data_IF_540415317641
#
_entry.id   IF_540415317641
#
_cell.length_a   1.000
_cell.length_b   1.000
_cell.length_c   1.000
_cell.angle_alpha   90.00
_cell.angle_beta   90.00
_cell.angle_gamma   90.00
#
_symmetry.space_group_name_H-M   'P 1'
#
loop_
_entity.id
_entity.type
_entity.pdbx_description
1 polymer ?
#
# COMPACT_ATOMS: atom_id res chain seq x y z
N UNK A 1 9.18 -6.97 12.14
CA UNK A 1 7.63 -6.50 11.88
C UNK A 1 7.71 -5.82 10.67
N UNK A 2 7.23 -5.71 9.83
CA UNK A 2 7.73 -4.56 8.87
C UNK A 2 7.58 -3.15 8.90
N UNK A 3 8.03 -2.22 8.35
CA UNK A 3 8.05 -0.85 8.97
C UNK A 3 7.49 -0.25 7.56
N UNK A 4 7.13 1.25 7.86
CA UNK A 4 6.98 2.17 7.18
C UNK A 4 7.63 2.04 5.63
N UNK A 5 7.06 2.30 4.48
CA UNK A 5 7.88 1.90 2.95
C UNK A 5 7.94 0.75 2.63
N UNK A 6 7.76 -0.34 3.41
CA UNK A 6 8.19 -1.54 2.96
C UNK A 6 6.98 -1.71 2.24
N UNK A 7 7.66 -2.42 1.31
CA UNK A 7 6.49 -3.11 0.20
C UNK A 7 6.31 -5.01 0.25
N UNK A 8 5.15 -5.00 0.61
CA UNK A 8 5.34 -6.81 0.85
C UNK A 8 4.32 -7.31 -0.50
N UNK A 9 4.83 -8.28 -0.85
CA UNK A 9 4.30 -9.64 -1.74
C UNK A 9 3.61 -10.38 -0.84
N UNK A 10 1.69 -10.09 -1.18
CA UNK A 10 0.94 -11.25 -0.97
C UNK A 10 0.33 -12.11 -1.67
N UNK A 11 0.54 -13.33 -1.74
CA UNK A 11 0.02 -14.13 -3.02
C UNK A 11 -1.22 -14.84 -2.82
N UNK A 12 -1.49 -14.43 -1.80
CA UNK A 12 -3.69 -14.88 -1.78
C UNK A 12 -3.67 -14.29 -0.45
N UNK A 13 -3.56 -12.39 -1.06
CA UNK A 13 -4.36 -11.44 -0.65
C UNK A 13 -5.60 -11.59 -0.72
N UNK A 14 -6.43 -11.46 0.25
CA UNK A 14 -8.18 -11.99 0.16
C UNK A 14 -9.11 -9.89 0.23
N UNK A 15 -9.39 -10.31 -1.23
CA UNK A 15 -10.16 -8.70 -1.43
C UNK A 15 -11.06 -8.30 -0.45
N UNK A 16 -12.04 -7.10 -0.57
CA UNK A 16 -13.06 -6.43 0.04
C UNK A 16 -14.13 -7.53 -0.48
N UNK A 17 -14.62 -7.93 -2.14
CA UNK A 17 -15.30 -8.98 -2.37
C UNK A 17 -14.94 -10.01 -1.97
N UNK A 18 -14.15 -10.50 -1.12
CA UNK A 18 -13.94 -11.40 -0.53
C UNK A 18 -13.14 -12.32 -1.58
N UNK A 19 -12.83 -12.16 -2.80
CA UNK A 19 -11.62 -13.13 -3.97
C UNK A 19 -10.56 -13.07 -3.30
N UNK A 20 -9.55 -14.09 -3.87
CA UNK A 20 -7.95 -13.68 -3.59
C UNK A 20 -7.85 -13.78 -4.80
N UNK A 21 -6.23 -13.09 -4.77
CA UNK A 21 -4.95 -12.92 -5.62
C UNK A 21 -4.04 -12.47 -5.15
N UNK A 22 -2.79 -12.86 -5.96
CA UNK A 22 -1.33 -11.45 -5.83
C UNK A 22 -1.57 -10.66 -5.50
N UNK A 23 -0.97 -9.72 -4.64
CA UNK A 23 -1.03 -8.45 -4.86
C UNK A 23 0.19 -7.67 -3.62
N UNK A 24 0.84 -6.72 -4.50
CA UNK A 24 1.67 -5.52 -4.01
C UNK A 24 1.13 -4.98 -2.56
N UNK A 25 1.52 -4.48 -1.74
CA UNK A 25 0.87 -3.81 -0.45
C UNK A 25 2.25 -2.80 0.29
N UNK A 26 1.27 -1.74 0.11
CA UNK A 26 2.68 -0.84 0.59
C UNK A 26 2.41 -0.58 2.31
N UNK A 27 3.33 -0.90 3.27
CA UNK A 27 3.67 -0.25 4.82
C UNK A 27 3.43 1.15 4.43
N UNK A 28 1.96 1.44 5.89
CA UNK A 28 2.25 3.03 5.85
C UNK A 28 2.51 3.65 7.06
N UNK A 29 2.43 2.63 7.74
CA UNK A 29 2.79 3.25 9.34
C UNK A 29 3.83 2.23 9.65
N UNK A 30 4.31 2.52 10.79
CA UNK A 30 5.37 1.77 12.10
C UNK A 30 5.06 1.30 12.52
N UNK A 31 3.92 -0.12 12.88
CA UNK A 31 3.20 -0.56 13.91
C UNK A 31 3.89 -0.72 15.05
N UNK A 32 3.18 -0.41 16.13
CA UNK A 32 3.89 -1.17 17.75
C UNK A 32 3.50 -2.34 17.78
N UNK A 33 4.12 -2.92 18.66
CA UNK A 33 4.03 -4.65 19.06
C UNK A 33 2.24 -4.88 18.96
N UNK A 34 1.27 -4.28 19.41
CA UNK A 34 -0.29 -4.38 19.30
C UNK A 34 -1.01 -3.49 18.13
N UNK A 35 -0.07 -2.37 17.39
CA UNK A 35 -1.08 -1.86 16.72
C UNK A 35 -0.87 -2.99 15.35
N UNK A 36 -1.83 -2.47 14.67
CA UNK A 36 -2.28 -3.43 13.19
C UNK A 36 -1.33 -2.83 12.01
N UNK A 37 -0.45 -3.77 11.11
CA UNK A 37 -0.03 -3.11 9.94
C UNK A 37 -0.53 -2.17 8.69
N UNK A 38 -0.86 -0.90 8.90
CA UNK A 38 -1.99 -0.40 7.66
C UNK A 38 -1.32 -0.79 6.62
N UNK A 39 -1.73 -1.21 5.72
CA UNK A 39 -1.49 -1.45 4.44
C UNK A 39 -2.53 -0.51 3.25
N UNK A 40 -1.66 0.21 1.94
CA UNK A 40 -2.49 0.06 0.60
C UNK A 40 -2.12 -0.62 -0.29
N UNK A 41 -3.66 -1.09 -1.04
CA UNK A 41 -3.15 -2.26 -2.68
C UNK A 41 -2.78 -1.00 -3.30
N UNK A 42 -1.74 -1.85 -4.44
CA UNK A 42 -1.18 -1.23 -5.57
C UNK A 42 -1.73 -1.76 -7.02
N UNK A 43 -2.22 -1.50 -8.21
CA UNK A 43 -2.46 -2.14 -8.95
C UNK A 43 -1.72 -1.68 -10.23
N UNK A 44 -1.20 -2.24 -11.53
CA UNK A 44 -0.19 -2.52 -12.54
C UNK A 44 -1.50 -1.99 -13.64
N UNK A 45 -2.88 -2.02 -13.45
CA UNK A 45 -4.01 -1.86 -14.77
C UNK A 45 -4.34 -0.39 -14.47
N UNK A 46 -3.54 0.22 -15.35
CA UNK A 46 -3.82 1.56 -16.24
C UNK A 46 -4.91 2.19 -16.90
N UNK A 47 -5.78 0.81 -17.23
CA UNK A 47 -6.77 0.96 -18.38
C UNK A 47 -7.74 2.19 -17.15
N UNK A 48 -8.13 1.70 -15.94
CA UNK A 48 -9.15 2.72 -15.69
C UNK A 48 -8.53 3.65 -14.94
N UNK A 49 -7.40 4.40 -14.77
CA UNK A 49 -7.09 5.31 -14.91
C UNK A 49 -6.22 6.48 -16.08
N UNK A 50 -6.59 6.05 -16.75
CA UNK A 50 -6.49 7.28 -18.08
C UNK A 50 -6.39 8.76 -17.51
N UNK A 51 -5.20 9.17 -18.31
CA UNK A 51 -4.59 10.74 -18.24
C UNK A 51 -4.37 11.15 -16.72
N UNK A 52 -4.27 10.07 -15.81
CA UNK A 52 -3.21 10.29 -14.46
C UNK A 52 -1.93 10.84 -14.53
N UNK A 53 -1.43 11.61 -13.79
CA UNK A 53 -0.30 12.09 -13.99
C UNK A 53 0.79 11.33 -12.96
N UNK A 54 2.34 11.14 -13.12
CA UNK A 54 2.93 10.70 -12.49
C UNK A 54 2.83 11.42 -10.98
N UNK A 55 2.75 10.78 -10.07
CA UNK A 55 2.12 11.65 -8.04
C UNK A 55 1.32 11.20 -8.06
N UNK A 56 0.62 12.36 -7.08
CA UNK A 56 -0.34 12.21 -6.37
C UNK A 56 -1.71 12.53 -7.54
N UNK A 57 -2.79 11.79 -7.61
CA UNK A 57 -3.72 12.38 -8.30
C UNK A 57 -5.26 11.99 -7.51
N UNK A 58 -5.50 13.12 -6.56
CA UNK A 58 -6.52 13.09 -5.54
C UNK A 58 -8.08 12.71 -6.18
N UNK A 59 -7.90 13.31 -7.22
CA UNK A 59 -10.18 13.63 -7.75
C UNK A 59 -10.29 12.01 -8.11
N UNK A 60 -8.63 11.10 -7.91
CA UNK A 60 -9.34 9.52 -8.89
C UNK A 60 -8.56 8.59 -7.32
N UNK A 61 -8.46 9.54 -6.30
CA UNK A 61 -7.73 8.62 -5.16
C UNK A 61 -6.99 7.46 -5.29
N UNK A 62 -5.48 8.05 -6.23
CA UNK A 62 -4.73 6.88 -6.45
C UNK A 62 -3.20 8.08 -6.65
N UNK A 63 -2.26 6.91 -6.45
CA UNK A 63 -0.77 7.74 -6.61
C UNK A 63 -0.47 7.00 -7.46
N UNK A 64 -0.01 7.78 -8.63
CA UNK A 64 0.84 7.24 -9.74
C UNK A 64 2.30 7.20 -9.70
N UNK A 65 2.89 5.66 -9.82
CA UNK A 65 4.77 5.61 -9.68
C UNK A 65 5.01 5.39 -11.04
N UNK A 66 5.64 5.72 -11.41
CA UNK A 66 5.96 5.57 -12.53
C UNK A 66 7.30 4.38 -12.63
N UNK A 67 7.56 3.57 -13.55
CA UNK A 67 8.71 2.73 -13.29
C UNK A 67 10.10 3.62 -14.16
N UNK A 68 10.38 3.74 -13.15
CA UNK A 68 11.72 4.74 -13.30
C UNK A 68 13.27 3.78 -12.89
N UNK A 69 12.52 2.73 -12.98
CA UNK A 69 14.01 1.55 -12.35
C UNK A 69 14.55 1.86 -11.21
N UNK A 70 14.11 2.90 -10.17
CA UNK A 70 14.42 3.16 -9.02
C UNK A 70 13.99 2.65 -7.80
N UNK A 71 12.92 2.29 -8.04
CA UNK A 71 12.05 2.00 -6.68
C UNK A 71 11.94 0.35 -6.97
N UNK A 72 11.66 -0.02 -5.74
CA UNK A 72 11.41 -1.80 -5.96
C UNK A 72 10.07 -2.76 -6.53
N UNK A 73 9.27 -1.82 -6.64
CA UNK A 73 8.27 -2.26 -7.25
C UNK A 73 8.61 -1.89 -8.94
N UNK A 74 8.42 -2.73 -9.56
CA UNK A 74 8.45 -2.80 -11.08
C UNK A 74 7.09 -2.77 -12.07
N UNK A 75 7.54 -2.35 -13.06
CA UNK A 75 6.18 -1.60 -13.77
C UNK A 75 5.43 -0.64 -12.81
N UNK A 76 4.87 0.34 -13.99
CA UNK A 76 3.63 1.31 -13.81
C UNK A 76 2.54 1.01 -12.78
N UNK A 77 2.46 1.34 -12.15
CA UNK A 77 2.14 1.17 -10.60
C UNK A 77 0.91 2.58 -9.94
N UNK A 78 -0.34 1.86 -9.84
CA UNK A 78 -1.00 2.55 -9.52
C UNK A 78 -1.56 2.47 -7.80
N UNK A 79 -0.78 3.09 -6.98
CA UNK A 79 -1.46 3.11 -5.40
C UNK A 79 -3.33 3.32 -4.69
N UNK A 80 -3.91 2.73 -4.83
CA UNK A 80 -5.01 3.11 -4.53
C UNK A 80 -5.44 3.68 -3.09
N UNK A 81 -5.61 4.68 -3.10
CA UNK A 81 -5.16 5.88 -1.91
C UNK A 81 -6.51 5.51 -0.66
N UNK A 82 -7.92 5.26 -1.39
CA UNK A 82 -8.87 4.92 -0.90
C UNK A 82 -8.86 3.52 -0.06
N UNK A 83 -8.26 2.63 -0.59
CA UNK A 83 -7.90 1.12 -0.22
C UNK A 83 -7.04 0.37 0.61
N UNK A 84 -7.07 0.92 2.30
CA UNK A 84 -6.44 0.69 2.93
C UNK A 84 -6.68 0.10 3.59
N UNK A 85 -5.96 -1.54 4.87
CA UNK A 85 -6.21 -2.86 4.69
C UNK A 85 -5.69 -3.05 5.93
N UNK A 86 -5.88 -3.47 7.16
CA UNK A 86 -5.43 -3.82 8.35
C UNK A 86 -4.90 -5.27 8.00
N UNK A 87 -3.39 -6.05 8.23
CA UNK A 87 -3.03 -7.01 8.47
C UNK A 87 -2.51 -6.93 10.48
N UNK A 88 -3.20 -7.69 10.94
CA UNK A 88 -3.09 -8.05 12.06
C UNK A 88 -1.44 -9.39 12.03
N UNK A 89 -0.52 -8.87 13.60
CA UNK A 89 0.55 -9.72 13.33
C UNK A 89 0.07 -11.31 13.50
N UNK A 90 -0.74 -11.68 13.98
CA UNK A 90 -1.14 -13.14 13.92
C UNK A 90 -1.46 -13.48 12.24
N UNK A 91 -2.13 -12.73 11.82
CA UNK A 91 -2.47 -12.87 9.95
C UNK A 91 -1.15 -13.10 9.13
N UNK A 92 -0.28 -11.99 9.54
CA UNK A 92 1.38 -11.97 8.88
C UNK A 92 2.38 -12.92 9.43
N UNK A 93 2.13 -13.43 10.44
CA UNK A 93 2.83 -14.57 10.87
C UNK A 93 2.49 -15.85 10.13
N UNK A 94 1.19 -16.33 9.87
CA UNK A 94 0.62 -17.34 9.73
C UNK A 94 0.67 -17.82 8.14
N UNK A 95 0.92 -16.02 7.42
CA UNK A 95 1.39 -15.77 5.84
C UNK A 95 2.35 -16.03 5.71
N UNK A 96 3.31 -15.80 6.49
CA UNK A 96 4.92 -16.02 6.64
C UNK A 96 5.09 -17.39 6.48
N UNK A 97 4.55 -18.14 7.77
CA UNK A 97 4.65 -19.28 7.73
C UNK A 97 4.34 -20.27 6.84
N UNK A 98 3.20 -19.90 5.94
CA UNK A 98 2.71 -20.19 4.67
C UNK A 98 3.42 -20.07 3.48
N UNK A 99 4.61 -19.28 3.56
CA UNK A 99 5.31 -18.64 2.53
C UNK A 99 4.52 -18.06 1.55
N UNK A 100 3.26 -17.30 1.63
CA UNK A 100 1.96 -16.43 1.56
C UNK A 100 2.73 -15.10 1.56
N UNK A 101 3.00 -14.56 2.23
CA UNK A 101 3.51 -13.15 2.55
C UNK A 101 5.23 -13.10 2.36
N UNK A 102 5.53 -12.07 1.74
CA UNK A 102 7.17 -11.78 1.64
C UNK A 102 7.13 -10.36 1.63
N UNK A 103 8.67 -9.95 1.64
CA UNK A 103 9.14 -8.37 1.73
C UNK A 103 10.18 -8.55 0.27
N UNK A 104 9.59 -7.47 -0.71
CA UNK A 104 10.24 -7.24 -1.82
C UNK A 104 11.48 -5.98 -1.43
N UNK A 105 11.55 -5.40 -0.39
CA UNK A 105 12.09 -4.23 -0.17
C UNK A 105 11.32 -3.16 0.11
N UNK A 106 11.90 -1.99 -0.24
CA UNK A 106 11.59 -0.38 0.86
C UNK A 106 11.26 0.42 -0.44
N UNK A 107 10.03 1.49 -0.28
CA UNK A 107 10.16 2.41 -1.50
C UNK A 107 11.15 3.69 -1.38
N UNK A 108 12.13 4.27 -1.83
CA UNK A 108 12.08 5.60 -1.49
C UNK A 108 11.60 6.52 -0.33
N UNK A 109 12.72 7.34 0.22
CA UNK A 109 11.97 7.80 1.37
C UNK A 109 10.88 9.51 0.70
N UNK A 110 11.64 9.58 -0.41
CA UNK A 110 11.05 10.40 -1.09
C UNK A 110 9.63 10.06 -1.75
N UNK A 111 9.26 8.94 -2.20
CA UNK A 111 8.00 8.36 -3.14
C UNK A 111 7.18 8.44 -1.66
N UNK A 112 7.49 7.43 -0.61
CA UNK A 112 6.99 7.50 0.30
C UNK A 112 6.28 8.42 1.28
N UNK A 113 7.04 9.85 1.08
CA UNK A 113 6.59 11.02 1.55
C UNK A 113 5.81 12.00 0.75
N UNK A 114 5.77 11.54 -0.70
CA UNK A 114 4.95 11.34 -1.66
C UNK A 114 3.62 11.05 -1.19
N UNK A 115 3.57 9.79 -1.19
CA UNK A 115 2.03 9.11 -1.10
C UNK A 115 1.58 9.59 0.49
N UNK A 116 1.88 9.74 1.87
CA UNK A 116 1.63 10.31 2.63
C UNK A 116 1.34 11.58 2.31
N UNK A 117 2.10 12.21 1.85
CA UNK A 117 1.17 14.03 1.34
C UNK A 117 -0.10 13.69 0.23
N UNK A 118 -0.07 12.78 -0.38
CA UNK A 118 -1.31 12.50 -1.01
C UNK A 118 -2.13 12.03 -0.39
N UNK A 119 -2.37 10.80 0.65
CA UNK A 119 -2.98 10.31 1.36
C UNK A 119 -3.61 11.31 2.33
N UNK A 120 -3.41 12.20 2.87
CA UNK A 120 -3.78 13.72 3.74
C UNK A 120 -4.73 14.04 2.45
N UNK A 121 -4.69 14.34 1.52
CA UNK A 121 -5.44 15.49 0.26
C UNK A 121 -7.08 14.43 -0.11
N UNK A 122 -6.51 12.62 0.52
CA UNK A 122 -7.94 12.09 0.11
C UNK A 122 -8.53 11.59 1.60
N UNK A 123 -8.30 12.43 2.51
CA UNK A 123 -8.30 12.13 4.05
C UNK A 123 -9.82 11.65 4.40
N UNK A 124 -10.23 12.42 3.61
CA UNK A 124 -12.87 11.76 3.59
C UNK A 124 -12.79 9.96 3.27
N UNK A 125 -11.50 9.46 2.75
CA UNK A 125 -12.24 7.95 2.08
C UNK A 125 -10.99 7.22 2.71
N UNK A 126 -10.27 7.78 3.72
CA UNK A 126 -9.65 6.95 4.88
C UNK A 126 -10.16 6.74 6.10
N UNK A 127 -10.62 5.51 6.75
CA UNK A 127 -11.05 5.55 8.20
C UNK A 127 -10.32 6.12 8.70
N UNK A 128 -10.84 6.93 10.17
CA UNK A 128 -10.33 7.52 11.31
C UNK A 128 -9.55 6.90 12.33
N UNK A 129 -9.37 5.96 12.12
CA UNK A 129 -8.58 4.47 12.73
C UNK A 129 -6.85 4.36 12.13
N UNK A 130 -6.92 4.35 10.75
CA UNK A 130 -6.03 4.23 9.86
C UNK A 130 -5.49 5.19 9.66
N UNK A 131 -5.83 6.72 9.53
CA UNK A 131 -5.80 7.90 9.56
C UNK A 131 -4.77 8.00 10.33
N UNK A 132 -5.48 7.81 12.15
CA UNK A 132 -4.23 8.12 13.32
C UNK A 132 -3.30 7.79 12.87
N UNK A 133 -3.13 6.00 12.98
CA UNK A 133 -2.46 5.36 12.85
C UNK A 133 -0.76 5.43 11.85
N UNK A 134 -1.31 6.01 10.48
CA UNK A 134 -0.35 6.64 9.48
C UNK A 134 0.39 7.44 9.66
N UNK A 135 -0.45 8.67 10.53
CA UNK A 135 0.34 10.07 10.75
C UNK A 135 0.43 10.15 12.22
N UNK A 136 0.69 9.01 13.28
CA UNK A 136 1.20 9.31 14.44
C UNK A 136 2.30 9.98 14.41
#
# INVERSE_FOLDING_TARGET
MPAQGDVLCHERFRFSDGTFGKKLLVVLNNPAARDPCIVVKTTSQSRRYQGVKPGCNPNKSIFYLPDTGKEVIRGDTYIQLEETFELSVADMTASVLKKELSSLGKLSDLSLSQIKNCLKKVRLDIPERHYKLIFK
#
